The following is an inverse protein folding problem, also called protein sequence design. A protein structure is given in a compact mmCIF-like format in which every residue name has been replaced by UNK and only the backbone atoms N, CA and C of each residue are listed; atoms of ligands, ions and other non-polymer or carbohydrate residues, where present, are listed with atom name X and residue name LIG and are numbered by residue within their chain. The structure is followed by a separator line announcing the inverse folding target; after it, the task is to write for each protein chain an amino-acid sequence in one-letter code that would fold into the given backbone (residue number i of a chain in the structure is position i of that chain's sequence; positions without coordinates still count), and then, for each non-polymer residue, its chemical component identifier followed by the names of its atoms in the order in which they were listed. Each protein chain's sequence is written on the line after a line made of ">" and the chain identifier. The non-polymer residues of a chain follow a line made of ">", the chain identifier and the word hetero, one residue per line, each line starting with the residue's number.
data_IF_480535517627
#
_entry.id   IF_480535517627
#
_cell.length_a   1.000
_cell.length_b   1.000
_cell.length_c   1.000
_cell.angle_alpha   90.00
_cell.angle_beta   90.00
_cell.angle_gamma   90.00
#
_symmetry.space_group_name_H-M   'P 1'
#
loop_
_entity.id
_entity.type
_entity.pdbx_description
1 polymer ?
#
# COMPACT_ATOMS: atom_id res chain seq x y z
N UNK A 1 43.32 -8.75 25.18
CA UNK A 1 42.81 -10.32 24.47
C UNK A 1 41.82 -9.62 23.51
N UNK A 2 41.56 -8.17 22.80
CA UNK A 2 42.00 -8.05 21.56
C UNK A 2 41.42 -9.29 20.29
N UNK A 3 39.90 -8.93 19.83
CA UNK A 3 40.43 -7.74 18.83
C UNK A 3 39.35 -6.77 18.21
N UNK A 4 39.24 -5.72 17.96
CA UNK A 4 38.76 -4.63 17.55
C UNK A 4 38.44 -5.02 16.27
N UNK A 5 37.26 -4.89 15.07
CA UNK A 5 37.67 -4.23 13.82
C UNK A 5 36.42 -3.25 13.50
N UNK A 6 36.49 -2.12 13.52
CA UNK A 6 35.55 -1.04 13.76
C UNK A 6 35.44 -0.80 11.91
N UNK A 7 33.89 -0.11 11.41
CA UNK A 7 34.08 0.59 10.45
C UNK A 7 33.98 0.03 8.87
N UNK A 8 32.59 0.43 8.47
CA UNK A 8 32.33 1.47 6.95
C UNK A 8 31.44 1.61 6.79
N UNK A 9 31.37 3.47 6.77
CA UNK A 9 29.79 3.55 6.73
C UNK A 9 29.89 3.74 5.15
N UNK A 10 28.20 3.55 4.69
CA UNK A 10 27.62 4.96 3.95
C UNK A 10 28.54 4.80 2.50
N UNK A 11 27.66 3.97 1.37
CA UNK A 11 27.74 4.44 0.16
C UNK A 11 25.91 4.40 -0.23
N UNK A 12 25.44 5.19 -0.30
CA UNK A 12 23.78 5.38 -0.96
C UNK A 12 23.63 4.99 -2.33
N UNK A 13 23.24 3.28 -2.02
CA UNK A 13 23.24 3.02 -3.41
C UNK A 13 22.22 3.19 -4.33
N UNK A 14 23.02 4.53 -5.30
CA UNK A 14 21.76 4.19 -6.28
C UNK A 14 21.50 2.98 -7.01
N UNK A 15 20.35 2.35 -6.79
CA UNK A 15 19.67 1.29 -7.68
C UNK A 15 20.29 1.42 -8.56
N UNK A 16 21.68 0.88 -9.70
CA UNK A 16 21.73 0.48 -11.00
C UNK A 16 21.26 -1.12 -11.14
N UNK A 17 20.00 -1.07 -11.73
CA UNK A 17 19.69 -2.54 -12.75
C UNK A 17 20.89 -3.04 -13.08
N UNK A 18 21.38 -3.80 -12.59
CA UNK A 18 22.50 -4.95 -12.88
C UNK A 18 21.21 -5.90 -14.12
N UNK A 19 21.96 -5.76 -15.42
CA UNK A 19 21.89 -6.81 -16.16
C UNK A 19 22.07 -8.21 -15.38
N UNK A 20 20.50 -9.24 -15.79
CA UNK A 20 21.50 -10.51 -15.40
C UNK A 20 22.20 -11.21 -16.25
N UNK A 21 23.12 -11.29 -16.54
CA UNK A 21 23.71 -12.25 -17.16
C UNK A 21 23.20 -13.61 -16.45
N UNK A 22 22.83 -14.92 -17.86
CA UNK A 22 22.33 -15.82 -17.85
C UNK A 22 23.36 -16.58 -17.92
N UNK A 23 24.09 -16.85 -16.78
CA UNK A 23 24.96 -18.51 -17.18
C UNK A 23 24.37 -19.73 -17.29
N UNK A 24 23.86 -20.00 -18.63
CA UNK A 24 22.74 -20.60 -18.43
C UNK A 24 22.20 -21.43 -20.08
N UNK A 25 23.37 -21.33 -21.35
CA UNK A 25 23.41 -21.93 -22.29
C UNK A 25 22.34 -21.66 -23.26
N UNK A 26 22.99 -21.48 -24.53
CA UNK A 26 22.74 -21.44 -26.20
C UNK A 26 21.58 -20.66 -26.39
N UNK A 27 21.98 -19.15 -26.60
CA UNK A 27 21.91 -18.44 -27.81
C UNK A 27 22.36 -16.79 -28.18
N UNK A 28 23.34 -17.02 -27.34
CA UNK A 28 24.33 -15.50 -27.52
C UNK A 28 25.18 -14.86 -28.12
N UNK A 29 25.42 -15.27 -29.30
CA UNK A 29 26.32 -14.92 -30.63
C UNK A 29 25.89 -13.70 -31.38
N UNK A 30 24.60 -13.20 -31.54
CA UNK A 30 23.57 -11.82 -31.61
C UNK A 30 23.29 -10.73 -30.47
N UNK A 31 23.77 -10.97 -29.38
CA UNK A 31 23.82 -9.48 -28.50
C UNK A 31 24.56 -8.56 -28.38
N UNK A 32 26.07 -8.68 -29.02
CA UNK A 32 27.06 -7.52 -28.77
C UNK A 32 26.32 -6.20 -29.71
N UNK A 33 26.16 -6.39 -30.66
CA UNK A 33 25.47 -5.51 -31.55
C UNK A 33 24.32 -4.87 -31.28
N UNK A 34 23.20 -5.46 -30.43
CA UNK A 34 22.22 -4.89 -30.04
C UNK A 34 22.39 -3.75 -29.33
N UNK A 35 21.57 -2.69 -29.94
CA UNK A 35 21.16 -1.58 -29.06
C UNK A 35 21.20 -1.87 -27.86
N UNK A 36 21.44 -0.82 -26.89
CA UNK A 36 20.86 -1.39 -25.46
C UNK A 36 19.57 -1.06 -25.24
N UNK A 37 19.02 0.20 -25.49
CA UNK A 37 17.71 0.30 -25.39
C UNK A 37 16.72 -0.65 -25.31
N UNK A 38 17.48 -1.43 -26.19
CA UNK A 38 16.25 -2.44 -26.87
C UNK A 38 16.82 -4.60 -26.15
N UNK A 39 18.22 -4.03 -25.79
CA UNK A 39 17.99 -5.02 -24.71
C UNK A 39 17.27 -5.03 -23.36
N UNK A 40 17.45 -3.61 -23.09
CA UNK A 40 16.61 -3.05 -21.38
C UNK A 40 15.30 -2.94 -21.56
N UNK A 41 14.82 -3.32 -22.89
CA UNK A 41 13.17 -3.36 -23.08
C UNK A 41 12.76 -4.94 -23.17
N UNK A 42 13.88 -5.75 -24.16
CA UNK A 42 13.83 -7.51 -23.45
C UNK A 42 13.85 -7.79 -22.51
N UNK A 43 14.35 -7.06 -21.70
CA UNK A 43 14.89 -7.69 -20.36
C UNK A 43 13.54 -7.44 -19.09
N UNK A 44 13.48 -5.56 -19.75
CA UNK A 44 12.30 -5.27 -18.71
C UNK A 44 10.63 -6.51 -18.84
N UNK A 45 10.72 -6.59 -20.29
CA UNK A 45 10.00 -7.71 -20.71
C UNK A 45 9.74 -9.04 -20.26
N UNK A 46 11.02 -9.35 -20.13
CA UNK A 46 11.48 -10.72 -19.57
C UNK A 46 10.85 -10.78 -17.68
N UNK A 47 11.54 -9.51 -17.26
CA UNK A 47 11.21 -9.35 -15.91
C UNK A 47 9.45 -8.99 -15.91
N UNK A 48 8.93 -8.29 -16.42
CA UNK A 48 7.79 -8.20 -16.32
C UNK A 48 6.60 -9.65 -16.27
N UNK A 49 7.09 -9.98 -17.22
CA UNK A 49 6.72 -11.56 -17.35
C UNK A 49 6.69 -12.71 -16.10
N UNK A 50 8.08 -12.73 -15.76
CA UNK A 50 8.30 -12.92 -14.56
C UNK A 50 7.83 -12.62 -13.14
N UNK A 51 6.95 -11.52 -12.95
CA UNK A 51 6.68 -10.75 -11.38
C UNK A 51 5.64 -10.71 -12.01
N UNK A 52 4.34 -11.53 -10.79
CA UNK A 52 3.25 -10.62 -10.41
C UNK A 52 3.27 -9.49 -9.21
N UNK A 53 2.57 -7.98 -9.49
CA UNK A 53 2.26 -7.56 -8.61
C UNK A 53 0.76 -7.01 -8.40
N UNK A 54 0.38 -7.42 -7.09
CA UNK A 54 -1.24 -7.09 -6.95
C UNK A 54 -1.81 -8.48 -8.21
N UNK A 55 -1.40 -9.93 -8.28
CA UNK A 55 -1.61 -10.68 -8.94
C UNK A 55 -1.74 -10.32 -10.86
N UNK A 56 -1.37 -9.24 -11.13
CA UNK A 56 -1.34 -8.89 -12.42
C UNK A 56 0.24 -8.68 -12.34
N UNK A 57 0.01 -8.84 -14.05
CA UNK A 57 2.16 -8.58 -14.62
C UNK A 57 1.76 -7.15 -14.46
N UNK A 58 2.98 -6.36 -14.74
CA UNK A 58 3.60 -5.06 -14.95
C UNK A 58 3.16 -4.57 -16.21
N UNK A 59 2.49 -3.63 -16.35
CA UNK A 59 2.58 -2.94 -18.16
C UNK A 59 3.82 -1.94 -17.75
N UNK A 60 4.31 -2.08 -19.37
CA UNK A 60 5.47 -1.29 -19.40
C UNK A 60 5.13 -0.33 -20.25
N UNK A 61 5.80 0.69 -20.18
CA UNK A 61 5.66 2.22 -20.64
C UNK A 61 6.94 2.80 -20.96
N UNK A 62 7.56 3.18 -21.77
CA UNK A 62 8.60 4.28 -22.05
C UNK A 62 7.44 5.63 -22.65
N UNK A 63 8.59 6.50 -22.07
CA UNK A 63 8.21 7.79 -22.63
C UNK A 63 9.82 8.82 -22.67
N UNK A 64 9.40 9.12 -23.86
CA UNK A 64 10.67 9.72 -24.66
C UNK A 64 10.52 11.09 -25.22
N UNK A 65 10.24 12.20 -24.71
CA UNK A 65 9.63 13.71 -24.68
C UNK A 65 10.58 14.68 -26.00
N UNK A 66 11.77 14.00 -25.99
CA UNK A 66 12.64 14.78 -27.07
C UNK A 66 12.91 13.96 -28.47
N UNK A 67 11.99 12.24 -28.93
CA UNK A 67 12.20 11.92 -29.90
C UNK A 67 10.84 12.38 -30.88
N UNK A 68 10.66 12.77 -32.01
CA UNK A 68 9.75 12.82 -33.06
C UNK A 68 9.93 11.44 -33.50
N UNK A 69 8.58 10.61 -34.49
CA UNK A 69 8.60 9.88 -35.12
C UNK A 69 8.30 10.53 -36.59
N UNK A 70 8.79 9.31 -37.37
CA UNK A 70 9.16 9.84 -38.56
C UNK A 70 9.83 10.85 -39.03
N UNK A 71 10.99 11.15 -38.39
CA UNK A 71 11.89 12.14 -38.73
C UNK A 71 13.28 11.72 -38.80
N UNK A 72 13.55 10.49 -38.35
CA UNK A 72 14.57 9.45 -38.60
C UNK A 72 14.06 8.40 -38.59
N UNK A 73 14.51 6.99 -39.85
CA UNK A 73 14.01 6.03 -39.57
C UNK A 73 14.81 4.81 -39.03
N UNK A 74 16.06 5.34 -38.62
CA UNK A 74 16.90 4.39 -37.84
C UNK A 74 16.47 4.35 -36.25
N UNK A 75 15.88 5.34 -36.24
CA UNK A 75 14.86 5.67 -35.00
C UNK A 75 13.60 4.99 -34.81
N UNK A 76 13.04 5.39 -36.03
CA UNK A 76 11.42 5.18 -35.55
C UNK A 76 12.24 2.88 -35.64
N UNK A 77 13.09 2.60 -36.32
CA UNK A 77 13.49 1.05 -36.36
C UNK A 77 13.48 0.66 -34.70
N UNK A 78 14.33 1.89 -34.11
CA UNK A 78 14.49 1.26 -32.73
C UNK A 78 13.12 1.18 -31.67
N UNK A 79 12.27 2.06 -32.07
CA UNK A 79 10.73 2.29 -31.04
C UNK A 79 9.98 1.36 -31.84
N UNK A 80 10.17 0.85 -33.11
CA UNK A 80 9.11 -0.48 -33.40
C UNK A 80 9.67 -1.48 -32.92
N UNK A 81 10.73 -1.64 -32.76
CA UNK A 81 11.91 -3.37 -31.91
C UNK A 81 10.84 -2.88 -30.82
N UNK A 82 11.28 -1.75 -29.84
CA UNK A 82 10.93 -1.77 -28.08
C UNK A 82 9.20 -2.17 -28.07
N UNK A 83 8.18 -1.59 -29.08
CA UNK A 83 7.01 -2.01 -29.60
C UNK A 83 6.77 -3.29 -29.70
N UNK A 84 7.22 -4.10 -30.88
CA UNK A 84 7.57 -5.34 -30.69
C UNK A 84 7.43 -6.37 -29.69
N UNK A 85 8.02 -5.70 -28.60
CA UNK A 85 7.96 -6.63 -27.41
C UNK A 85 6.51 -6.24 -26.16
N UNK A 86 5.60 -5.72 -27.15
CA UNK A 86 4.52 -5.14 -26.77
C UNK A 86 4.54 -4.05 -25.76
N UNK A 87 5.53 -3.25 -25.81
CA UNK A 87 5.95 -2.38 -24.63
C UNK A 87 5.10 -1.35 -25.43
N UNK A 88 4.38 0.10 -24.28
CA UNK A 88 3.66 1.44 -25.09
C UNK A 88 4.57 1.98 -24.88
N UNK A 89 5.72 2.42 -26.01
CA UNK A 89 6.10 4.20 -26.17
C UNK A 89 5.60 5.22 -26.96
N UNK A 90 5.70 5.95 -25.79
CA UNK A 90 5.10 7.21 -26.51
C UNK A 90 6.46 8.87 -26.76
N UNK A 91 6.18 9.10 -27.96
CA UNK A 91 6.84 10.26 -28.24
C UNK A 91 6.69 11.82 -28.39
N UNK A 92 7.51 13.02 -28.29
CA UNK A 92 6.98 14.33 -27.87
C UNK A 92 6.24 14.18 -29.36
N UNK A 93 5.66 13.98 -30.42
CA UNK A 93 5.00 14.60 -30.97
C UNK A 93 3.47 13.85 -30.90
N UNK A 94 3.51 12.85 -30.11
CA UNK A 94 2.38 12.33 -29.44
C UNK A 94 1.25 12.90 -28.39
N UNK A 95 2.64 13.75 -27.54
CA UNK A 95 2.23 14.26 -26.05
C UNK A 95 1.21 15.56 -26.50
N UNK A 96 1.36 16.21 -27.75
CA UNK A 96 0.68 17.20 -28.12
C UNK A 96 -0.49 16.92 -28.99
N UNK A 97 -1.08 15.96 -29.43
CA UNK A 97 -1.77 15.44 -30.63
C UNK A 97 -2.71 14.35 -30.24
N UNK A 98 -3.03 14.18 -28.79
CA UNK A 98 -4.36 13.67 -28.73
C UNK A 98 -5.52 15.23 -28.45
N UNK A 99 -6.14 15.18 -30.45
CA UNK A 99 -7.71 15.92 -30.64
C UNK A 99 -8.66 14.60 -29.70
N UNK A 100 -8.79 15.86 -28.76
CA UNK A 100 -10.48 15.29 -28.43
C UNK A 100 -11.03 14.48 -29.29
N UNK A 101 -10.84 12.88 -28.80
CA UNK A 101 -12.20 12.29 -28.86
C UNK A 101 -13.33 12.25 -27.78
N UNK A 102 -14.36 12.35 -27.78
CA UNK A 102 -15.80 12.27 -27.20
C UNK A 102 -15.77 11.37 -26.50
N UNK A 103 -14.89 11.37 -24.96
CA UNK A 103 -15.21 11.33 -23.67
C UNK A 103 -15.58 12.28 -23.01
N UNK A 104 -17.08 12.67 -22.38
CA UNK A 104 -17.35 13.83 -21.40
C UNK A 104 -16.59 13.13 -19.89
N UNK A 105 -15.98 14.30 -19.89
CA UNK A 105 -15.40 14.47 -18.37
C UNK A 105 -13.73 14.40 -17.85
N UNK A 106 -12.93 14.69 -18.67
CA UNK A 106 -11.31 15.09 -18.48
C UNK A 106 -11.31 16.21 -18.14
N UNK A 107 -11.43 17.52 -17.46
CA UNK A 107 -10.82 18.26 -17.42
C UNK A 107 -9.01 18.60 -18.19
N UNK A 108 -9.07 19.47 -18.88
CA UNK A 108 -8.09 20.15 -19.68
C UNK A 108 -6.40 20.58 -19.00
N UNK A 109 -6.48 20.26 -17.49
CA UNK A 109 -5.45 20.26 -16.92
C UNK A 109 -4.64 19.18 -16.86
N UNK A 110 -4.89 17.84 -17.13
CA UNK A 110 -4.25 16.76 -17.56
C UNK A 110 -3.36 16.92 -18.58
N UNK A 111 -2.21 18.14 -18.68
CA UNK A 111 -1.17 18.87 -19.55
C UNK A 111 -0.62 17.41 -19.67
N UNK A 112 0.03 16.44 -20.18
CA UNK A 112 0.79 16.01 -20.42
C UNK A 112 0.89 14.55 -20.02
N UNK A 113 1.06 13.18 -20.73
CA UNK A 113 1.15 12.02 -20.06
C UNK A 113 2.08 11.77 -19.03
N UNK A 114 2.98 12.87 -18.58
CA UNK A 114 4.04 12.46 -17.36
C UNK A 114 3.11 12.17 -15.93
N UNK A 115 1.73 12.44 -15.42
CA UNK A 115 0.94 12.52 -14.33
C UNK A 115 0.74 10.58 -14.09
N UNK A 116 1.46 9.44 -15.13
CA UNK A 116 1.36 8.19 -14.96
C UNK A 116 2.55 8.07 -14.74
N UNK A 117 3.79 8.71 -14.41
CA UNK A 117 5.54 8.51 -14.29
C UNK A 117 5.47 8.61 -13.05
N UNK A 118 5.05 8.62 -11.70
CA UNK A 118 4.91 8.86 -10.54
C UNK A 118 4.35 7.59 -10.06
N UNK A 119 5.07 6.77 -9.56
CA UNK A 119 3.72 5.70 -8.63
C UNK A 119 2.84 7.05 -8.07
N UNK A 120 1.63 6.14 -8.16
CA UNK A 120 0.16 6.80 -7.14
C UNK A 120 -0.05 5.41 -6.67
N UNK A 121 0.54 4.99 -5.53
CA UNK A 121 0.03 4.30 -4.57
C UNK A 121 -1.22 3.64 -4.39
N UNK A 122 -2.40 4.98 -4.46
CA UNK A 122 -3.97 4.76 -4.07
C UNK A 122 -4.89 5.50 -5.25
N UNK A 123 -3.90 4.79 -6.73
CA UNK A 123 -4.88 5.12 -7.73
C UNK A 123 -6.08 4.26 -8.19
N UNK A 124 -6.29 2.97 -7.24
CA UNK A 124 -7.19 1.99 -7.32
C UNK A 124 -7.94 2.11 -5.74
N UNK A 125 -7.46 2.65 -5.23
CA UNK A 125 -8.87 2.89 -3.59
C UNK A 125 -10.17 3.17 -4.42
N UNK A 126 -10.62 2.42 -3.44
CA UNK A 126 -12.12 2.50 -3.28
C UNK A 126 -12.71 3.81 -3.13
N UNK A 127 -14.12 4.24 -3.22
CA UNK A 127 -14.50 5.21 -2.20
C UNK A 127 -14.39 5.22 -0.78
N UNK A 128 -15.07 3.93 -0.55
CA UNK A 128 -14.73 3.56 0.63
C UNK A 128 -13.46 2.61 1.10
N UNK A 129 -12.84 2.58 2.23
CA UNK A 129 -11.69 2.04 2.63
C UNK A 129 -12.18 0.97 3.70
N UNK A 130 -11.56 -0.20 3.34
CA UNK A 130 -11.97 -1.24 4.87
C UNK A 130 -10.73 -1.24 5.45
N UNK A 131 -11.01 -0.98 7.27
CA UNK A 131 -9.67 -0.05 7.91
C UNK A 131 -9.35 -1.82 9.00
N UNK A 132 -8.00 -2.43 8.73
CA UNK A 132 -7.80 -3.52 9.44
C UNK A 132 -7.35 -3.19 11.18
N UNK A 133 -7.58 -3.77 11.54
CA UNK A 133 -7.07 -3.76 13.10
C UNK A 133 -5.70 -3.04 13.21
N UNK A 134 -4.50 -3.33 12.87
CA UNK A 134 -3.56 -2.99 12.82
C UNK A 134 -3.08 -1.46 12.26
N UNK A 135 -3.95 -0.81 11.24
CA UNK A 135 -4.20 0.44 10.94
C UNK A 135 -4.88 1.09 11.83
N UNK A 136 -5.99 0.58 12.35
CA UNK A 136 -6.93 1.20 13.13
C UNK A 136 -5.95 1.72 15.02
N UNK A 137 -5.05 0.60 15.31
CA UNK A 137 -4.33 0.86 16.50
C UNK A 137 -3.15 1.45 16.02
N UNK A 138 -2.53 1.65 14.72
CA UNK A 138 -2.05 2.98 14.46
C UNK A 138 -2.68 4.20 14.12
N UNK A 139 -3.61 4.37 14.37
CA UNK A 139 -4.29 5.35 14.41
C UNK A 139 -4.61 6.10 15.77
N UNK A 140 -4.54 5.18 16.94
CA UNK A 140 -4.61 5.60 17.87
C UNK A 140 -3.21 5.83 18.66
N UNK A 141 -2.29 5.25 18.16
CA UNK A 141 -1.03 5.37 18.99
C UNK A 141 -0.69 6.73 19.17
N UNK A 142 0.15 6.64 20.79
CA UNK A 142 0.92 7.61 20.65
C UNK A 142 2.17 8.09 20.00
N UNK A 143 2.70 6.79 19.42
CA UNK A 143 3.91 7.01 18.79
C UNK A 143 3.58 7.05 17.35
N UNK A 144 2.14 7.61 16.79
CA UNK A 144 1.87 8.10 15.99
C UNK A 144 1.82 9.77 15.40
N UNK A 145 1.75 10.01 16.99
CA UNK A 145 0.60 11.35 17.29
C UNK A 145 1.51 12.65 17.55
N UNK A 146 2.80 11.83 18.98
CA UNK A 146 3.86 13.02 19.42
C UNK A 146 4.92 12.91 18.71
N UNK A 147 5.61 13.88 18.69
CA UNK A 147 6.80 14.34 17.79
C UNK A 147 7.75 13.90 19.03
N UNK A 148 7.63 14.01 20.07
CA UNK A 148 8.78 14.35 21.43
C UNK A 148 8.68 13.47 22.46
N UNK A 149 8.60 12.04 21.51
CA UNK A 149 8.68 10.83 22.65
C UNK A 149 10.45 10.12 22.28
N UNK A 150 10.60 9.81 23.90
CA UNK A 150 11.99 9.70 24.14
C UNK A 150 12.53 8.83 24.12
N UNK A 151 13.68 7.87 23.93
CA UNK A 151 13.39 6.53 23.70
C UNK A 151 14.14 6.30 24.58
N UNK A 152 13.60 5.03 25.84
CA UNK A 152 14.13 4.84 27.59
C UNK A 152 14.35 3.00 27.19
N UNK A 153 15.24 3.03 28.21
CA UNK A 153 16.00 1.60 28.16
C UNK A 153 14.40 0.46 28.89
N UNK A 154 13.53 1.26 29.48
CA UNK A 154 12.48 0.52 30.32
C UNK A 154 11.48 0.03 28.54
N UNK A 155 11.52 0.91 27.69
CA UNK A 155 10.64 0.33 26.33
C UNK A 155 11.23 -0.71 25.94
N UNK A 156 10.51 -1.62 24.88
CA UNK A 156 10.66 -2.85 24.47
C UNK A 156 11.28 -2.27 23.10
N UNK A 157 12.69 -2.42 22.79
CA UNK A 157 13.97 -2.63 21.79
C UNK A 157 12.92 -1.90 20.75
N UNK A 158 11.67 -3.07 19.65
CA UNK A 158 10.95 -2.59 18.90
C UNK A 158 10.17 -1.13 18.93
N UNK A 159 9.71 -0.62 20.12
CA UNK A 159 9.30 0.70 20.22
C UNK A 159 10.10 1.78 20.28
N UNK A 160 11.34 1.47 20.71
CA UNK A 160 12.31 2.62 20.91
C UNK A 160 13.04 3.01 18.80
N UNK A 161 12.79 1.56 18.73
CA UNK A 161 13.28 1.64 17.07
C UNK A 161 12.02 2.36 16.19
N UNK A 162 10.85 2.25 16.88
CA UNK A 162 9.71 2.89 15.90
C UNK A 162 9.45 4.67 16.37
N UNK A 163 10.24 4.84 17.70
CA UNK A 163 10.71 5.81 17.99
C UNK A 163 11.46 7.23 16.82
N UNK A 164 12.57 6.44 16.65
CA UNK A 164 13.56 7.11 16.10
C UNK A 164 12.91 7.00 14.70
N UNK A 165 12.50 6.00 14.31
CA UNK A 165 12.08 6.23 12.52
C UNK A 165 10.97 6.66 12.33
N UNK A 166 10.16 7.29 12.91
CA UNK A 166 8.93 8.58 13.25
C UNK A 166 9.70 9.75 13.05
N UNK A 167 10.57 9.78 14.01
CA UNK A 167 11.19 11.25 13.95
C UNK A 167 12.05 11.85 12.49
N UNK A 168 12.04 10.30 12.27
CA UNK A 168 12.89 10.61 10.37
C UNK A 168 11.49 11.14 9.25
N UNK A 169 10.53 9.63 9.69
CA UNK A 169 9.49 9.61 8.32
C UNK A 169 7.95 9.51 9.61
N UNK A 170 7.33 10.89 9.87
CA UNK A 170 6.22 10.43 10.39
C UNK A 170 5.09 9.84 10.05
N UNK A 171 4.76 8.53 10.29
CA UNK A 171 3.78 7.67 9.85
C UNK A 171 2.39 7.84 9.43
N UNK A 172 1.83 9.20 10.09
CA UNK A 172 0.62 9.43 9.87
C UNK A 172 0.59 10.13 8.52
N UNK A 173 1.71 11.81 8.77
CA UNK A 173 1.88 12.50 7.86
C UNK A 173 2.21 11.97 6.96
N UNK A 174 3.14 10.73 6.42
CA UNK A 174 3.57 10.38 5.41
C UNK A 174 2.91 8.66 4.48
N UNK A 175 2.48 8.39 5.34
CA UNK A 175 1.40 7.36 4.70
C UNK A 175 0.27 7.26 5.12
N UNK A 176 0.06 7.39 6.22
CA UNK A 176 -1.86 7.17 7.07
C UNK A 176 -3.25 7.84 6.03
N UNK A 177 -2.74 9.56 6.53
CA UNK A 177 -3.32 10.98 6.06
C UNK A 177 -3.51 10.47 4.24
N UNK A 178 -2.37 10.57 3.48
CA UNK A 178 -2.60 10.78 2.30
C UNK A 178 -3.43 9.41 1.65
N UNK A 179 -3.07 7.80 2.99
CA UNK A 179 -4.00 6.63 2.22
C UNK A 179 -5.54 7.25 2.53
N UNK A 180 -5.55 7.57 3.58
CA UNK A 180 -7.35 7.84 4.00
C UNK A 180 -8.21 9.15 3.48
N UNK A 181 -7.21 10.28 3.32
CA UNK A 181 -7.64 11.34 2.20
C UNK A 181 -9.34 11.38 2.62
N UNK A 182 -10.01 12.01 1.67
CA UNK A 182 -11.53 12.16 1.66
C UNK A 182 -12.13 11.24 1.63
N UNK A 183 -11.64 9.56 1.79
CA UNK A 183 -12.54 8.56 2.00
C UNK A 183 -13.15 7.97 2.94
N UNK A 184 -14.74 7.19 2.93
CA UNK A 184 -15.20 6.80 3.49
C UNK A 184 -14.63 5.10 4.60
N UNK A 185 -14.06 5.87 5.58
CA UNK A 185 -13.65 4.22 6.24
C UNK A 185 -14.81 3.63 7.22
N UNK A 186 -14.72 2.13 7.08
CA UNK A 186 -15.09 1.19 7.62
C UNK A 186 -14.12 0.53 7.97
N UNK A 187 -14.58 -0.83 9.22
CA UNK A 187 -14.43 -1.75 9.84
C UNK A 187 -15.32 -2.92 10.38
N UNK A 188 -14.46 -3.73 10.49
CA UNK A 188 -15.56 -5.39 10.56
C UNK A 188 -15.91 -5.45 12.02
N UNK A 189 -16.76 -5.66 12.62
CA UNK A 189 -16.87 -5.61 14.42
C UNK A 189 -15.97 -6.13 15.13
N UNK A 190 -15.07 -7.58 14.18
CA UNK A 190 -13.99 -8.15 15.00
C UNK A 190 -12.72 -7.52 14.85
N UNK A 191 -12.58 -6.21 14.04
CA UNK A 191 -11.64 -5.14 14.26
C UNK A 191 -11.71 -4.46 14.74
N UNK A 192 -12.85 -3.92 15.36
CA UNK A 192 -13.33 -2.86 16.18
C UNK A 192 -13.44 -3.32 17.88
N UNK A 193 -13.85 -4.66 17.87
CA UNK A 193 -13.61 -5.56 19.14
C UNK A 193 -12.13 -5.80 19.50
N UNK A 194 -11.33 -6.04 18.80
CA UNK A 194 -10.12 -6.13 18.72
C UNK A 194 -9.22 -5.44 19.06
N UNK A 195 -9.44 -4.31 18.63
CA UNK A 195 -8.81 -2.91 18.88
C UNK A 195 -8.95 -2.21 20.24
N UNK A 196 -10.39 -2.57 20.36
CA UNK A 196 -10.42 -1.79 21.98
C UNK A 196 -10.59 -2.36 22.80
N UNK A 197 -10.11 -4.22 22.87
CA UNK A 197 -9.31 -5.27 23.59
C UNK A 197 -8.45 -4.20 23.98
N UNK A 198 -7.37 -4.51 22.78
CA UNK A 198 -6.01 -4.53 23.17
C UNK A 198 -5.19 -2.76 23.85
N UNK A 199 -6.12 -1.70 23.39
CA UNK A 199 -6.48 -0.14 23.74
C UNK A 199 -6.76 -0.27 25.51
N UNK A 200 -7.59 -0.95 25.73
CA UNK A 200 -8.32 -0.97 26.83
C UNK A 200 -7.22 -1.44 27.86
N UNK A 201 -6.54 -2.67 27.41
CA UNK A 201 -5.86 -3.45 28.66
C UNK A 201 -4.00 -2.56 28.52
N UNK A 202 -3.51 -2.13 27.30
CA UNK A 202 -2.22 -1.69 27.20
C UNK A 202 -2.21 -0.39 26.93
N UNK A 203 -3.40 0.60 26.76
CA UNK A 203 -3.22 1.33 26.12
C UNK A 203 -3.21 2.39 27.19
N UNK A 204 -2.46 3.54 26.56
CA UNK A 204 -2.91 4.91 27.37
C UNK A 204 -3.82 5.83 27.56
N UNK A 205 -4.10 6.93 28.48
CA UNK A 205 -5.25 7.67 28.49
C UNK A 205 -5.90 8.25 27.15
N UNK A 206 -4.45 8.67 26.43
CA UNK A 206 -4.82 9.66 25.36
C UNK A 206 -4.89 8.91 24.07
N UNK A 207 -4.23 7.60 24.43
CA UNK A 207 -4.96 6.56 22.81
C UNK A 207 -6.53 6.12 23.27
N UNK A 208 -6.49 6.00 24.39
CA UNK A 208 -7.86 5.33 24.43
C UNK A 208 -9.12 6.50 24.57
N UNK A 209 -8.52 7.80 24.38
CA UNK A 209 -9.26 8.89 24.11
C UNK A 209 -9.60 8.98 22.92
N UNK A 210 -8.42 8.87 22.14
CA UNK A 210 -8.60 8.99 20.75
C UNK A 210 -9.37 7.85 19.70
N UNK A 211 -9.20 6.53 20.24
CA UNK A 211 -10.14 5.21 20.10
C UNK A 211 -11.70 5.88 20.00
N UNK A 212 -11.89 6.60 21.43
CA UNK A 212 -13.55 6.50 21.46
C UNK A 212 -13.69 7.85 20.29
N UNK A 213 -13.20 8.80 20.15
CA UNK A 213 -13.44 9.84 19.02
C UNK A 213 -13.38 9.30 17.64
N UNK A 214 -12.19 8.52 17.27
CA UNK A 214 -11.79 7.55 16.28
C UNK A 214 -13.51 6.70 15.85
N UNK A 215 -13.95 6.22 16.52
CA UNK A 215 -14.94 5.36 16.54
C UNK A 215 -16.87 6.05 17.05
N UNK A 216 -16.40 7.12 17.53
CA UNK A 216 -17.96 7.78 17.87
C UNK A 216 -18.23 6.80 19.42
N UNK A 217 -17.50 6.52 20.19
CA UNK A 217 -17.81 5.87 21.27
C UNK A 217 -18.22 6.82 22.21
N UNK A 218 -19.13 6.45 23.11
CA UNK A 218 -19.43 7.28 24.78
C UNK A 218 -18.00 8.09 25.05
N UNK A 219 -18.28 9.56 24.89
CA UNK A 219 -19.40 10.36 25.34
C UNK A 219 -19.43 11.04 23.99
N UNK A 220 -18.90 10.44 22.70
CA UNK A 220 -18.95 11.22 21.68
C UNK A 220 -19.96 10.64 20.40
N UNK A 221 -20.72 10.13 20.87
CA UNK A 221 -21.89 9.23 20.27
C UNK A 221 -22.49 10.68 19.57
N UNK A 222 -22.82 10.65 18.30
CA UNK A 222 -23.91 11.56 17.46
C UNK A 222 -22.83 12.92 17.07
N UNK A 223 -22.06 12.69 17.46
CA UNK A 223 -21.51 14.11 17.13
C UNK A 223 -20.98 14.27 15.64
N UNK A 224 -21.23 15.28 14.95
CA UNK A 224 -20.62 15.46 13.36
C UNK A 224 -19.08 15.55 13.49
N UNK A 225 -18.52 14.98 12.11
CA UNK A 225 -17.47 14.91 11.91
C UNK A 225 -16.05 16.32 12.06
N UNK A 226 -16.62 17.24 12.07
CA UNK A 226 -15.93 18.62 12.19
C UNK A 226 -15.38 18.80 13.29
N UNK A 227 -16.70 18.52 14.59
CA UNK A 227 -16.50 18.07 15.88
C UNK A 227 -15.76 17.18 16.52
N UNK A 228 -15.47 16.03 15.82
CA UNK A 228 -14.61 15.40 15.98
C UNK A 228 -13.22 15.02 15.52
N UNK A 229 -13.28 15.92 14.23
CA UNK A 229 -11.88 15.95 13.81
C UNK A 229 -10.88 16.90 14.86
N UNK A 230 -11.90 18.18 14.84
CA UNK A 230 -11.30 19.16 16.22
C UNK A 230 -10.89 18.70 17.30
N UNK A 231 -11.80 17.56 18.04
CA UNK A 231 -11.59 17.01 19.21
C UNK A 231 -10.21 16.39 19.13
N UNK A 232 -10.06 15.54 18.18
CA UNK A 232 -8.90 14.67 17.72
C UNK A 232 -7.97 15.15 17.55
N UNK A 233 -7.45 16.82 16.89
CA UNK A 233 -6.69 17.34 16.58
C UNK A 233 -5.97 17.81 18.20
N UNK A 234 -6.81 18.00 19.33
CA UNK A 234 -6.00 18.35 20.60
C UNK A 234 -5.35 17.31 20.82
N UNK A 235 -5.25 16.06 20.44
CA UNK A 235 -4.77 14.69 21.04
C UNK A 235 -3.40 14.57 19.84
N UNK A 236 -3.30 15.27 19.10
CA UNK A 236 -2.04 15.43 18.37
C UNK A 236 -1.30 16.30 17.69
N UNK A 237 0.02 16.23 18.18
CA UNK A 237 1.06 16.99 17.51
C UNK A 237 0.86 17.47 15.83
N UNK A 238 0.29 16.33 15.28
CA UNK A 238 0.38 16.67 13.86
C UNK A 238 -1.12 17.48 13.10
N UNK A 239 -1.04 18.18 12.18
CA UNK A 239 -2.21 18.31 11.88
C UNK A 239 -3.01 17.29 11.37
N UNK A 240 -4.32 16.97 11.98
CA UNK A 240 -5.51 16.19 11.52
C UNK A 240 -5.87 16.95 10.04
N UNK A 241 -5.97 16.12 8.82
CA UNK A 241 -7.05 16.31 7.76
C UNK A 241 -8.26 16.58 8.06
N UNK A 242 -8.87 18.07 7.55
CA UNK A 242 -9.99 18.28 7.61
C UNK A 242 -11.17 17.83 6.66
N UNK A 243 -10.75 16.72 5.89
CA UNK A 243 -11.45 15.69 5.17
C UNK A 243 -11.83 14.50 5.37
N UNK A 244 -10.80 13.95 6.72
CA UNK A 244 -10.70 13.06 7.12
C UNK A 244 -12.00 12.12 7.91
N UNK A 245 -12.43 11.26 7.15
CA UNK A 245 -14.37 11.01 7.82
C UNK A 245 -14.10 9.80 8.78
N UNK A 246 -14.38 10.62 10.00
CA UNK A 246 -14.97 9.72 11.34
C UNK A 246 -16.23 10.55 11.64
N UNK A 247 -16.73 9.41 12.51
CA UNK A 247 -16.41 8.15 12.78
C UNK A 247 -15.96 7.33 11.80
N UNK A 248 -15.19 6.53 11.89
CA UNK A 248 -15.18 4.82 11.52
C UNK A 248 -16.38 4.01 11.31
N UNK A 249 -16.98 3.48 10.44
CA UNK A 249 -18.48 3.05 10.56
C UNK A 249 -17.85 1.65 10.96
N UNK A 250 -18.67 1.11 12.08
CA UNK A 250 -18.21 -0.21 12.13
C UNK A 250 -19.75 -1.34 11.61
N UNK A 251 -19.20 -2.43 10.81
CA UNK A 251 -20.01 -3.91 9.62
C UNK A 251 -19.92 -4.78 10.25
N UNK A 252 -20.92 -5.57 10.12
CA UNK A 252 -21.06 -7.12 10.10
C UNK A 252 -20.50 -7.68 9.23
N UNK A 253 -19.55 -8.29 9.31
CA UNK A 253 -18.54 -8.54 8.21
C UNK A 253 -19.69 -10.15 7.63
N UNK A 254 -19.81 -10.99 8.47
CA UNK A 254 -20.04 -12.23 8.11
C UNK A 254 -21.50 -12.78 7.31
N UNK A 255 -22.63 -12.06 7.11
CA UNK A 255 -23.66 -11.83 6.14
C UNK A 255 -23.20 -11.41 4.72
N UNK A 256 -21.97 -10.89 4.61
CA UNK A 256 -21.41 -10.36 3.21
C UNK A 256 -21.04 -11.41 2.77
N UNK A 257 -19.87 -12.27 3.89
CA UNK A 257 -18.54 -13.14 3.42
C UNK A 257 -19.38 -14.37 3.31
N UNK A 258 -20.70 -14.76 4.36
CA UNK A 258 -21.70 -15.92 3.91
C UNK A 258 -21.98 -15.98 2.34
N UNK A 259 -22.71 -14.87 1.90
CA UNK A 259 -23.24 -14.83 1.10
C UNK A 259 -22.23 -14.46 -0.38
N UNK A 260 -21.58 -14.52 -0.02
CA UNK A 260 -20.03 -14.49 -0.97
C UNK A 260 -19.71 -15.36 -1.50
N UNK A 261 -19.48 -16.39 -0.71
CA UNK A 261 -19.36 -18.00 -0.85
C UNK A 261 -20.22 -18.88 -1.92
N UNK A 262 -21.63 -18.27 -0.62
CA UNK A 262 -22.96 -19.40 -1.10
C UNK A 262 -23.25 -18.62 -2.59
N UNK A 263 -22.78 -17.70 -3.10
CA UNK A 263 -23.09 -17.44 -4.63
C UNK A 263 -22.17 -17.12 -5.40
N UNK A 264 -20.61 -17.67 -5.05
CA UNK A 264 -19.62 -18.26 -6.08
C UNK A 264 -19.14 -16.85 -6.47
N UNK A 265 -19.62 -15.48 -5.70
CA UNK A 265 -18.83 -14.33 -6.28
C UNK A 265 -17.37 -14.59 -6.14
N UNK A 266 -16.79 -14.73 -4.82
CA UNK A 266 -15.90 -15.09 -4.79
C UNK A 266 -14.59 -16.15 -5.06
N UNK A 267 -13.78 -15.97 -6.06
CA UNK A 267 -13.21 -17.18 -6.55
C UNK A 267 -12.49 -18.13 -5.94
N UNK A 268 -12.74 -19.84 -6.59
CA UNK A 268 -12.86 -20.93 -5.37
C UNK A 268 -11.59 -21.13 -4.14
N UNK A 269 -10.37 -20.48 -4.77
CA UNK A 269 -8.98 -19.98 -3.55
C UNK A 269 -9.52 -19.49 -2.62
N UNK A 270 -10.81 -18.53 -2.45
CA UNK A 270 -10.65 -17.89 -1.31
C UNK A 270 -11.37 -18.60 -0.36
N UNK A 271 -11.51 -19.85 -0.48
CA UNK A 271 -11.89 -20.75 0.67
C UNK A 271 -10.90 -21.30 1.13
N UNK A 272 -9.63 -21.14 0.31
CA UNK A 272 -8.75 -22.22 0.95
C UNK A 272 -7.66 -20.78 1.81
N UNK A 273 -7.42 -19.76 1.47
CA UNK A 273 -7.54 -18.52 1.86
C UNK A 273 -8.21 -18.45 3.60
N UNK A 274 -9.45 -18.52 3.32
CA UNK A 274 -9.75 -18.22 4.71
C UNK A 274 -9.83 -19.51 5.69
N UNK A 275 -9.09 -20.45 5.44
CA UNK A 275 -8.91 -21.62 6.24
C UNK A 275 -7.82 -21.19 7.29
N UNK A 276 -6.80 -20.52 5.89
CA UNK A 276 -5.43 -20.25 7.24
C UNK A 276 -4.88 -18.90 7.56
N UNK A 277 -6.09 -18.08 7.48
CA UNK A 277 -6.62 -17.01 8.44
C UNK A 277 -6.95 -17.38 9.71
N UNK A 278 -6.74 -16.41 10.61
CA UNK A 278 -7.42 -16.16 12.04
C UNK A 278 -8.40 -15.44 11.94
N UNK A 279 -9.41 -15.69 12.91
CA UNK A 279 -10.74 -15.02 12.84
C UNK A 279 -11.07 -13.91 12.60
N UNK A 280 -10.05 -12.68 13.02
CA UNK A 280 -10.05 -11.27 12.94
C UNK A 280 -9.09 -11.11 11.22
N UNK A 281 -8.53 -11.76 11.20
CA UNK A 281 -8.11 -11.48 9.53
C UNK A 281 -9.55 -12.18 8.35
N UNK A 282 -9.42 -13.27 8.57
CA UNK A 282 -10.55 -13.60 7.90
C UNK A 282 -11.99 -12.70 7.79
N UNK A 283 -12.29 -12.09 9.02
CA UNK A 283 -13.30 -11.19 8.65
C UNK A 283 -12.86 -10.03 7.71
N UNK A 284 -11.88 -9.28 8.44
CA UNK A 284 -11.36 -8.28 7.17
C UNK A 284 -11.19 -8.73 6.33
N UNK A 285 -10.05 -9.23 5.86
CA UNK A 285 -9.05 -9.21 4.03
C UNK A 285 -10.30 -9.94 3.72
N UNK A 286 -11.40 -11.31 4.01
CA UNK A 286 -12.42 -11.87 2.77
C UNK A 286 -13.58 -11.17 3.47
N UNK A 287 -13.98 -9.85 4.19
CA UNK A 287 -15.08 -9.07 3.76
C UNK A 287 -14.27 -7.84 2.58
N UNK A 288 -13.64 -7.68 2.81
CA UNK A 288 -12.93 -6.62 1.78
C UNK A 288 -12.86 -7.16 0.08
N UNK A 289 -12.52 -8.70 0.31
CA UNK A 289 -12.33 -9.22 -1.05
C UNK A 289 -14.11 -9.44 -1.52
N UNK A 290 -14.66 -9.75 -0.67
CA UNK A 290 -16.25 -10.16 -0.69
C UNK A 290 -17.37 -8.83 -1.05
N UNK A 291 -16.49 -7.75 -0.92
CA UNK A 291 -17.55 -6.72 -0.88
C UNK A 291 -16.72 -5.91 -2.31
N UNK A 292 -15.42 -6.02 -2.55
CA UNK A 292 -14.79 -5.35 -4.17
C UNK A 292 -14.32 -4.16 -3.18
N UNK A 293 -14.01 -4.05 -1.60
CA UNK A 293 -13.53 -2.66 -1.20
C UNK A 293 -12.23 -3.38 -0.93
N UNK A 294 -11.25 -1.87 -1.06
CA UNK A 294 -9.60 -2.00 -0.86
C UNK A 294 -9.66 -2.12 0.75
N UNK A 295 -8.70 -3.01 1.16
CA UNK A 295 -8.85 -3.11 2.37
C UNK A 295 -7.09 -2.65 2.78
N UNK A 296 -7.05 -1.74 3.72
CA UNK A 296 -5.95 -0.77 4.18
C UNK A 296 -5.21 -1.76 5.39
N UNK A 297 -4.16 -2.12 5.67
CA UNK A 297 -3.74 -2.55 6.93
C UNK A 297 -2.08 -2.57 6.85
N UNK A 298 -1.34 -2.57 8.40
CA UNK A 298 -0.47 -3.18 8.12
C UNK A 298 0.28 -3.99 8.50
N UNK A 299 -0.73 -5.34 8.49
CA UNK A 299 -0.34 -6.82 8.91
C UNK A 299 0.26 -7.04 7.72
N UNK A 300 1.34 -7.05 7.39
CA UNK A 300 2.76 -7.71 6.29
C UNK A 300 2.24 -9.24 6.36
N UNK A 301 2.31 -9.75 7.54
CA UNK A 301 2.30 -11.73 7.31
C UNK A 301 0.75 -11.92 7.27
N UNK A 302 -0.26 -11.29 7.35
CA UNK A 302 -1.60 -11.89 6.75
C UNK A 302 -1.63 -11.72 5.20
N UNK A 303 -1.36 -10.66 4.61
CA UNK A 303 -1.12 -9.88 3.39
C UNK A 303 -0.32 -11.46 2.60
N UNK A 304 0.84 -11.17 2.72
CA UNK A 304 1.66 -12.16 2.50
C UNK A 304 1.12 -13.70 2.48
N UNK A 305 0.68 -14.31 3.48
CA UNK A 305 0.04 -15.35 3.27
C UNK A 305 -1.18 -15.31 2.45
N UNK A 306 -2.24 -14.27 2.06
CA UNK A 306 -2.77 -14.25 1.31
C UNK A 306 -2.62 -14.35 0.09
N UNK A 307 -1.33 -13.53 -0.62
CA UNK A 307 -0.93 -13.76 -1.68
C UNK A 307 -0.16 -14.97 -1.98
N UNK A 308 0.84 -15.36 -1.39
CA UNK A 308 1.51 -16.92 -1.59
C UNK A 308 0.04 -18.04 -1.61
N UNK A 309 -0.84 -18.04 -0.96
CA UNK A 309 -1.81 -18.68 -1.21
C UNK A 309 -2.93 -18.80 -2.88
N UNK A 310 -3.07 -17.70 -2.74
CA UNK A 310 -3.56 -17.01 -4.33
C UNK A 310 -2.64 -17.58 -5.62
N UNK A 311 -1.39 -17.17 -5.07
CA UNK A 311 -0.42 -17.68 -6.47
C UNK A 311 -0.33 -18.90 -6.18
N UNK A 312 0.07 -19.82 -5.06
CA UNK A 312 0.29 -21.44 -4.90
C UNK A 312 -1.00 -22.05 -6.16
N UNK A 313 -2.22 -21.42 -5.27
CA UNK A 313 -3.25 -22.08 -6.18
C UNK A 313 -3.74 -21.48 -7.91
N UNK A 314 -2.89 -20.52 -8.36
CA UNK A 314 -3.41 -19.89 -9.60
C UNK A 314 -3.86 -21.01 -10.44
N UNK A 315 -3.15 -22.32 -10.85
CA UNK A 315 -2.72 -23.71 -11.76
C UNK A 315 -3.06 -22.37 -12.97
N UNK A 316 -2.38 -21.61 -13.10
CA UNK A 316 -2.77 -21.08 -14.90
C UNK A 316 -3.59 -19.94 -14.91
N UNK A 317 -4.37 -20.16 -14.37
CA UNK A 317 -5.35 -19.23 -14.23
C UNK A 317 -4.93 -17.37 -14.30
N UNK A 318 -4.49 -16.65 -15.52
CA UNK A 318 -3.44 -15.60 -14.95
C UNK A 318 -5.09 -14.25 -15.07
N UNK A 319 -6.48 -14.58 -15.22
CA UNK A 319 -7.20 -14.05 -14.45
C UNK A 319 -7.51 -13.81 -13.06
N UNK A 320 -6.84 -14.75 -12.36
CA UNK A 320 -7.39 -14.92 -10.77
C UNK A 320 -6.85 -14.08 -10.24
N UNK A 321 -7.59 -12.83 -9.72
CA UNK A 321 -6.88 -11.99 -8.47
C UNK A 321 -7.67 -12.31 -6.99
N UNK A 322 -6.64 -11.60 -6.58
CA UNK A 322 -6.84 -11.85 -4.68
C UNK A 322 -7.63 -10.51 -4.35
N UNK A 323 -7.91 -10.27 -3.27
CA UNK A 323 -8.14 -8.94 -2.62
C UNK A 323 -7.39 -7.89 -2.83
N UNK A 324 -8.21 -6.74 -3.15
CA UNK A 324 -7.49 -5.60 -3.08
C UNK A 324 -6.78 -5.15 -2.13
N UNK A 325 -5.43 -5.34 -1.41
CA UNK A 325 -4.73 -5.08 -0.48
C UNK A 325 -3.83 -3.75 -0.52
N UNK A 326 -3.87 -2.67 -0.05
CA UNK A 326 -2.75 -1.54 0.77
C UNK A 326 -2.26 -1.93 1.65
N UNK A 327 -0.90 -2.18 1.87
CA UNK A 327 -0.21 -2.61 2.95
C UNK A 327 0.63 -1.23 3.32
N UNK A 328 0.25 -0.68 4.36
CA UNK A 328 1.16 0.28 5.36
C UNK A 328 2.69 -0.21 5.93
N UNK A 329 4.04 0.03 4.92
CA UNK A 329 4.82 -0.23 5.20
C UNK A 329 5.14 -0.85 7.02
N UNK A 330 4.86 0.21 7.43
CA UNK A 330 5.20 0.58 9.34
C UNK A 330 3.75 0.21 9.91
N UNK A 331 4.66 -1.12 10.87
CA UNK A 331 2.73 -1.60 12.24
C UNK A 331 3.80 -0.11 13.14
N UNK A 332 2.18 -0.14 14.30
CA UNK A 332 2.86 0.48 15.13
C UNK A 332 2.21 -0.32 16.50
N UNK A 333 2.88 0.01 17.08
CA UNK A 333 2.94 -0.56 18.93
C UNK A 333 2.25 0.83 19.02
N UNK A 334 1.16 0.17 20.49
CA UNK A 334 0.74 1.26 21.36
C UNK A 334 2.48 1.15 22.58
N UNK A 335 2.29 2.49 23.26
CA UNK A 335 3.65 2.56 23.88
C UNK A 335 3.37 1.76 25.46
N UNK A 336 1.89 1.45 25.72
CA UNK A 336 2.26 0.54 26.56
C UNK A 336 2.15 1.44 28.21
N UNK A 337 0.77 1.12 29.17
CA UNK A 337 1.51 1.43 30.48
C UNK A 337 2.83 0.83 31.28
N UNK A 338 3.79 1.73 31.32
CA UNK A 338 5.10 1.05 32.16
C UNK A 338 4.48 0.31 32.90
N UNK A 339 5.11 -1.51 32.72
CA UNK A 339 5.14 -1.90 34.24
C UNK A 339 5.92 -1.51 35.40
N UNK A 340 5.14 -0.92 36.20
CA UNK A 340 5.61 -0.55 37.23
C UNK A 340 5.05 0.38 38.03
N UNK A 341 3.86 0.87 37.71
CA UNK A 341 3.49 1.94 38.35
C UNK A 341 1.70 1.68 39.21
N UNK A 342 2.19 0.89 40.16
CA UNK A 342 0.80 1.23 41.06
C UNK A 342 0.32 1.97 41.99
N UNK A 343 -0.72 2.55 40.54
CA UNK A 343 -1.61 3.50 41.81
C UNK A 343 -2.55 2.99 42.78
#
# INVERSE_FOLDING_TARGET
>A
VDSEDEGEEGEEGRTVLRNFDDEGGSAEEDDEDEIELIKLARDMRKAANATRVRYRHPRLRVVIPKIEEGKHGDIDGVLNQIRSYGITVECGGYVSSTQIGDYPGVDASDKQGFSHLLPNPFKRFTSTLNVDCTLLLALVSDLSHFKNIQPSPGLHRAINRQIELDKEQPLLTTEVWPAMDAHELICTDEAARRMREIVDIIGTDTEKERMKIMMGYSPFEGWDAASLTQKFQELSDHKVPAQWKVPIKVVDAKPAIDMAFQNNTLPPVANDVAKILSDINNSVFIYGWSTGLTTISSNRTATRQIVDMVEKLRNGDENLEGPQIWVCDTARSLIGKEKGRKN
#
